data_IF_325687614895
#
_entry.id   IF_325687614895
#
_cell.length_a   1.000
_cell.length_b   1.000
_cell.length_c   1.000
_cell.angle_alpha   90.00
_cell.angle_beta   90.00
_cell.angle_gamma   90.00
#
_symmetry.space_group_name_H-M   'P 1'
#
loop_
_entity.id
_entity.type
_entity.pdbx_description
1 polymer ?
#
# COMPACT_ATOMS: atom_id res chain seq x y z
N UNK A 1 44.03 -24.61 -1.56
CA UNK A 1 43.65 -23.53 -0.86
C UNK A 1 43.32 -22.93 -2.38
N UNK A 2 41.84 -22.56 -2.11
CA UNK A 2 40.93 -21.92 -3.09
C UNK A 2 40.87 -20.64 -2.24
N UNK A 3 41.02 -19.08 -2.35
CA UNK A 3 40.81 -17.75 -2.30
C UNK A 3 39.86 -17.93 -2.58
N UNK A 4 38.92 -17.27 -1.00
CA UNK A 4 37.70 -16.65 -1.21
C UNK A 4 37.74 -15.00 -1.85
N UNK A 5 36.96 -15.09 -2.60
CA UNK A 5 37.21 -13.02 -3.56
C UNK A 5 36.04 -12.52 -2.48
N UNK A 6 36.76 -11.53 -1.57
CA UNK A 6 35.61 -10.62 -0.78
C UNK A 6 35.15 -9.88 -2.03
N UNK A 7 33.59 -9.65 -1.91
CA UNK A 7 32.89 -8.74 -3.13
C UNK A 7 32.87 -7.83 -2.04
N UNK A 8 33.42 -7.05 -1.75
CA UNK A 8 32.87 -5.46 -1.34
C UNK A 8 31.96 -4.66 -2.22
N UNK A 9 30.55 -4.96 -1.63
CA UNK A 9 29.87 -4.15 -2.48
C UNK A 9 29.78 -2.80 -1.70
N UNK A 10 30.33 -1.69 -2.55
CA UNK A 10 30.24 -0.50 -2.22
C UNK A 10 29.12 0.18 -3.11
N UNK A 11 28.02 0.25 -2.29
CA UNK A 11 26.74 1.11 -2.29
C UNK A 11 27.16 2.46 -2.86
N UNK A 12 26.90 2.63 -4.00
CA UNK A 12 27.38 4.23 -4.61
C UNK A 12 25.81 4.96 -3.92
N UNK A 13 26.08 5.95 -2.75
CA UNK A 13 24.67 6.72 -2.63
C UNK A 13 24.50 8.11 -3.90
N UNK A 14 23.20 7.48 -4.30
CA UNK A 14 22.37 8.25 -5.01
C UNK A 14 22.09 9.26 -4.09
N UNK A 15 22.09 10.71 -3.91
CA UNK A 15 21.96 11.43 -3.26
C UNK A 15 20.21 11.97 -3.37
N UNK A 16 19.75 11.54 -4.44
CA UNK A 16 18.11 11.80 -4.78
C UNK A 16 17.10 10.96 -3.95
N UNK A 17 17.45 10.22 -3.09
CA UNK A 17 16.56 9.57 -2.34
C UNK A 17 15.66 10.56 -1.35
N UNK A 18 14.20 10.97 -1.00
CA UNK A 18 13.74 11.82 0.28
C UNK A 18 14.07 10.80 1.69
N UNK A 19 14.62 11.68 2.28
CA UNK A 19 14.81 11.20 3.53
C UNK A 19 14.10 10.52 4.09
N UNK A 20 14.38 9.80 4.80
CA UNK A 20 13.09 9.21 6.04
C UNK A 20 11.94 9.97 6.64
N UNK A 21 11.07 9.29 6.54
CA UNK A 21 9.66 9.71 7.45
C UNK A 21 9.84 11.07 8.37
N UNK A 22 11.37 11.14 8.87
CA UNK A 22 11.52 12.27 10.07
C UNK A 22 11.30 14.05 9.65
N UNK A 23 11.12 13.93 8.23
CA UNK A 23 11.03 15.34 7.62
C UNK A 23 9.40 15.33 7.43
N UNK A 24 8.49 14.75 7.52
CA UNK A 24 7.23 15.13 7.09
C UNK A 24 6.35 15.66 8.32
N UNK A 25 5.50 16.80 8.17
CA UNK A 25 4.77 17.35 9.08
C UNK A 25 3.51 16.24 9.85
N UNK A 26 3.92 16.57 10.95
CA UNK A 26 2.77 15.96 12.07
C UNK A 26 1.40 16.86 11.32
N UNK A 27 0.49 16.07 11.12
CA UNK A 27 -1.24 16.54 10.00
C UNK A 27 -1.67 16.57 11.63
N UNK A 28 -2.25 17.66 12.20
CA UNK A 28 -3.46 18.11 13.26
C UNK A 28 -4.78 18.07 12.58
N UNK A 29 -5.24 17.33 11.40
CA UNK A 29 -6.80 16.60 11.26
C UNK A 29 -6.80 15.79 12.19
N UNK A 30 -7.70 15.92 13.07
CA UNK A 30 -8.57 14.65 13.38
C UNK A 30 -9.54 14.23 12.74
N UNK A 31 -9.07 12.65 12.56
CA UNK A 31 -9.51 11.86 11.70
C UNK A 31 -11.16 11.77 12.24
N UNK A 32 -12.05 11.71 10.97
CA UNK A 32 -13.44 10.99 11.26
C UNK A 32 -13.62 9.86 11.30
N UNK A 33 -13.61 9.24 12.31
CA UNK A 33 -14.03 7.45 12.70
C UNK A 33 -15.27 7.66 13.22
N UNK A 34 -15.92 6.67 13.18
CA UNK A 34 -17.17 5.53 13.34
C UNK A 34 -17.05 4.63 14.48
N UNK A 35 -17.30 4.34 15.96
CA UNK A 35 -17.22 3.50 16.65
C UNK A 35 -18.25 2.30 15.96
N UNK A 36 -19.47 2.19 15.09
CA UNK A 36 -20.05 1.27 14.21
C UNK A 36 -20.02 1.61 13.14
N UNK A 37 -18.91 0.82 11.79
CA UNK A 37 -18.38 1.24 10.78
C UNK A 37 -19.15 0.68 9.62
N UNK A 38 -19.84 1.36 8.85
CA UNK A 38 -20.81 0.71 7.79
C UNK A 38 -19.89 1.10 6.38
N UNK A 39 -19.25 0.24 5.96
CA UNK A 39 -17.53 0.00 4.73
C UNK A 39 -18.24 0.11 3.97
N UNK A 40 -17.35 0.74 2.43
CA UNK A 40 -17.75 0.52 1.39
C UNK A 40 -16.58 0.49 0.62
N UNK A 41 -15.68 -0.95 -0.30
CA UNK A 41 -14.34 -0.54 -0.99
C UNK A 41 -14.68 -0.14 -2.23
N UNK A 42 -14.31 0.63 -2.44
CA UNK A 42 -14.10 1.92 -4.19
C UNK A 42 -12.55 1.06 -4.67
N UNK A 43 -12.76 0.47 -6.00
CA UNK A 43 -11.32 0.08 -6.27
C UNK A 43 -11.41 1.11 -7.36
N UNK A 44 -9.75 0.91 -7.94
CA UNK A 44 -9.53 1.54 -8.80
C UNK A 44 -9.92 1.37 -10.29
N UNK A 45 -10.94 0.15 -10.73
CA UNK A 45 -11.54 0.00 -12.10
C UNK A 45 -12.63 0.57 -11.63
N UNK A 46 -13.70 0.93 -10.62
CA UNK A 46 -14.52 1.63 -10.06
C UNK A 46 -14.49 3.19 -10.23
N UNK A 47 -13.33 3.46 -10.30
CA UNK A 47 -12.98 4.91 -10.45
C UNK A 47 -12.52 5.49 -11.99
N UNK A 48 -12.04 4.04 -12.59
CA UNK A 48 -11.53 4.62 -13.68
C UNK A 48 -12.89 5.39 -14.78
N UNK A 49 -14.17 5.22 -14.85
CA UNK A 49 -15.26 5.85 -15.49
C UNK A 49 -14.85 7.45 -15.29
N UNK A 50 -14.89 7.59 -14.04
CA UNK A 50 -15.50 8.57 -13.46
C UNK A 50 -14.16 9.41 -12.85
N UNK A 51 -12.30 8.96 -12.98
CA UNK A 51 -11.02 9.34 -13.10
C UNK A 51 -10.54 9.64 -13.95
N UNK A 52 -10.63 8.52 -15.22
CA UNK A 52 -9.54 8.52 -15.64
C UNK A 52 -9.71 9.87 -17.27
N UNK A 53 -9.00 10.57 -17.73
CA UNK A 53 -9.18 11.54 -18.23
C UNK A 53 -10.10 12.63 -18.13
N UNK A 54 -10.36 12.95 -16.92
CA UNK A 54 -11.58 13.65 -16.35
C UNK A 54 -10.62 15.06 -15.41
N UNK A 55 -11.58 16.17 -16.05
CA UNK A 55 -11.35 17.04 -15.30
C UNK A 55 -11.48 17.35 -13.66
N UNK A 56 -11.02 18.13 -12.66
CA UNK A 56 -11.43 17.74 -11.29
C UNK A 56 -13.03 18.12 -11.35
N UNK A 57 -13.72 19.09 -11.82
CA UNK A 57 -15.17 19.28 -11.66
C UNK A 57 -15.92 17.53 -11.98
N UNK A 58 -15.59 17.27 -13.26
CA UNK A 58 -16.10 15.89 -13.63
C UNK A 58 -15.82 14.86 -12.51
N UNK A 59 -14.34 14.70 -12.15
CA UNK A 59 -14.51 14.08 -10.28
C UNK A 59 -15.23 14.30 -9.72
N UNK A 60 -15.50 15.20 -9.27
CA UNK A 60 -16.10 16.35 -8.24
C UNK A 60 -17.32 15.62 -8.20
N UNK A 61 -18.12 15.79 -9.46
CA UNK A 61 -19.41 15.54 -9.50
C UNK A 61 -19.54 13.75 -9.58
N UNK A 62 -18.86 13.10 -10.11
CA UNK A 62 -19.40 11.86 -10.48
C UNK A 62 -18.91 10.96 -9.44
N UNK A 63 -17.70 11.36 -8.38
CA UNK A 63 -17.61 10.97 -7.05
C UNK A 63 -18.71 11.45 -6.09
N UNK A 64 -19.45 12.55 -6.01
CA UNK A 64 -20.41 12.72 -5.07
C UNK A 64 -21.87 12.08 -5.27
N UNK A 65 -22.06 11.85 -6.41
CA UNK A 65 -23.11 11.20 -6.91
C UNK A 65 -22.91 9.50 -6.31
N UNK A 66 -21.57 8.94 -6.54
CA UNK A 66 -21.29 7.80 -6.03
C UNK A 66 -21.69 8.12 -4.39
N UNK A 67 -20.87 9.01 -3.51
CA UNK A 67 -21.06 8.75 -2.31
C UNK A 67 -22.68 9.50 -1.79
N UNK A 68 -23.50 9.61 -2.51
CA UNK A 68 -24.59 10.31 -2.30
C UNK A 68 -25.45 8.60 -2.38
N UNK A 69 -24.94 7.91 -3.10
CA UNK A 69 -25.95 6.66 -3.22
C UNK A 69 -25.39 5.61 -2.11
N UNK A 70 -24.00 5.96 -1.25
CA UNK A 70 -23.17 5.32 -0.21
C UNK A 70 -23.98 5.52 0.74
N UNK A 71 -24.56 6.82 1.30
CA UNK A 71 -25.24 7.31 2.15
C UNK A 71 -26.79 7.08 2.16
N UNK A 72 -27.22 6.86 1.32
CA UNK A 72 -28.75 6.50 0.55
C UNK A 72 -28.93 4.88 1.33
N UNK A 73 -27.79 3.96 1.61
CA UNK A 73 -27.36 2.99 1.71
C UNK A 73 -27.32 3.13 3.06
N UNK A 74 -27.09 4.05 4.07
CA UNK A 74 -26.62 4.04 5.71
C UNK A 74 -25.11 3.88 5.51
N UNK A 75 -24.34 3.78 4.75
CA UNK A 75 -22.72 3.84 4.22
C UNK A 75 -22.40 5.47 5.10
N UNK A 76 -20.87 4.93 6.13
CA UNK A 76 -20.81 5.94 6.75
C UNK A 76 -18.70 5.98 6.37
N UNK A 77 -18.40 4.92 5.79
CA UNK A 77 -17.10 5.06 5.97
C UNK A 77 -16.78 4.29 4.33
N UNK A 78 -15.91 4.79 3.71
CA UNK A 78 -15.45 4.36 2.11
C UNK A 78 -13.84 3.95 2.30
N UNK A 79 -13.67 3.06 1.76
CA UNK A 79 -12.09 2.59 1.58
C UNK A 79 -11.70 2.53 0.08
N UNK A 80 -11.07 3.40 -0.09
CA UNK A 80 -10.91 4.23 -1.53
C UNK A 80 -9.70 3.86 -2.29
N UNK A 81 -9.29 3.10 -3.26
CA UNK A 81 -8.10 2.58 -3.42
C UNK A 81 -7.09 3.63 -4.11
N UNK A 82 -6.32 4.35 -3.62
CA UNK A 82 -5.51 5.18 -3.82
C UNK A 82 -4.27 5.34 -4.05
N UNK A 83 -3.55 3.49 -3.80
CA UNK A 83 -2.64 3.17 -4.75
C UNK A 83 -2.94 1.88 -4.85
N UNK A 84 -3.36 0.96 -5.96
CA UNK A 84 -3.60 -0.22 -6.44
C UNK A 84 -2.15 -1.00 -7.04
N UNK A 85 -1.12 0.08 -6.73
CA UNK A 85 -0.09 -0.36 -7.35
C UNK A 85 1.17 -0.06 -7.28
N UNK A 86 2.46 0.36 -7.62
CA UNK A 86 3.75 1.19 -7.37
C UNK A 86 3.69 2.70 -7.97
N UNK A 87 2.64 2.72 -7.81
CA UNK A 87 1.78 4.20 -8.04
C UNK A 87 0.54 4.75 -7.48
N UNK A 88 0.79 5.79 -7.49
CA UNK A 88 -0.20 6.94 -6.93
C UNK A 88 -1.15 7.31 -7.68
N UNK A 89 -2.45 7.81 -7.14
CA UNK A 89 -3.37 8.71 -7.96
C UNK A 89 -3.63 10.15 -6.79
N UNK A 90 -2.85 10.19 -6.78
CA UNK A 90 -2.11 11.31 -5.82
C UNK A 90 -1.05 11.81 -6.14
N UNK A 91 -0.62 13.18 -5.72
CA UNK A 91 1.08 14.02 -6.29
C UNK A 91 1.98 13.41 -4.56
N UNK A 92 2.63 12.59 -5.46
CA UNK A 92 3.61 11.57 -4.80
C UNK A 92 4.79 11.72 -4.52
N UNK A 93 5.51 12.27 -3.45
CA UNK A 93 7.04 12.32 -3.83
C UNK A 93 7.70 10.68 -3.79
N UNK A 94 7.33 10.19 -3.29
CA UNK A 94 7.72 8.27 -3.15
C UNK A 94 7.08 7.36 -4.88
N UNK A 95 6.11 7.93 -5.66
CA UNK A 95 5.32 6.88 -6.40
C UNK A 95 5.01 7.73 -7.23
N UNK A 96 4.97 7.52 -8.21
CA UNK A 96 4.47 8.24 -10.28
C UNK A 96 3.05 8.29 -10.48
N UNK A 97 2.50 9.07 -10.34
CA UNK A 97 0.76 9.43 -10.71
C UNK A 97 0.77 7.67 -11.68
N UNK A 98 -0.31 7.42 -11.10
CA UNK A 98 -1.31 6.44 -11.51
C UNK A 98 -1.80 6.83 -13.29
N UNK A 99 -1.91 5.62 -13.52
CA UNK A 99 -2.55 5.54 -15.51
C UNK A 99 -3.94 5.88 -15.31
N UNK A 100 -4.22 5.24 -13.75
CA UNK A 100 -5.59 5.64 -13.85
C UNK A 100 -6.02 6.99 -13.84
N UNK A 101 -5.22 7.74 -13.55
CA UNK A 101 -5.57 9.57 -13.09
C UNK A 101 -5.48 9.59 -14.62
N UNK A 102 -4.93 9.60 -16.00
CA UNK A 102 -4.68 10.44 -17.59
C UNK A 102 -4.93 9.22 -18.34
N UNK A 103 -4.63 7.77 -17.80
CA UNK A 103 -4.28 6.44 -19.08
C UNK A 103 -2.39 6.35 -19.21
N UNK A 104 -1.90 7.49 -18.81
CA UNK A 104 -0.37 6.92 -18.78
C UNK A 104 0.65 6.99 -17.32
N UNK A 105 1.15 6.29 -16.78
CA UNK A 105 2.15 6.19 -15.69
C UNK A 105 3.02 7.32 -16.04
N UNK A 106 2.85 8.18 -15.07
CA UNK A 106 3.85 9.19 -14.40
C UNK A 106 3.35 10.73 -14.93
N UNK A 107 2.00 10.32 -15.62
CA UNK A 107 1.63 11.85 -16.33
C UNK A 107 0.98 12.21 -14.83
N UNK A 108 0.97 13.78 -14.78
CA UNK A 108 0.20 14.59 -13.94
C UNK A 108 -1.19 15.41 -14.52
N UNK A 109 -2.41 14.26 -13.80
CA UNK A 109 -3.79 14.91 -14.65
C UNK A 109 -4.31 16.83 -14.22
N UNK A 110 -3.24 17.65 -13.60
CA UNK A 110 -3.29 18.83 -14.00
C UNK A 110 -4.35 19.31 -12.10
N UNK A 111 -4.58 18.62 -11.49
CA UNK A 111 -5.71 18.63 -10.21
C UNK A 111 -4.90 17.30 -8.96
N UNK A 112 -5.02 17.66 -7.89
CA UNK A 112 -5.01 16.48 -7.07
C UNK A 112 -6.47 15.70 -6.89
N UNK A 113 -6.49 14.57 -7.60
CA UNK A 113 -7.82 13.58 -7.22
C UNK A 113 -8.08 13.00 -5.71
N UNK A 114 -7.47 12.62 -5.06
CA UNK A 114 -7.39 12.37 -3.75
C UNK A 114 -7.73 13.48 -2.99
N UNK A 115 -7.63 15.19 -2.91
CA UNK A 115 -7.90 15.83 -2.25
C UNK A 115 -9.36 15.62 -3.00
N UNK A 116 -9.34 15.78 -4.18
CA UNK A 116 -11.18 15.83 -4.42
C UNK A 116 -12.00 15.03 -3.49
N UNK A 117 -11.72 13.82 -3.62
CA UNK A 117 -12.46 12.49 -2.78
C UNK A 117 -12.68 12.70 -1.41
N UNK A 118 -11.58 13.04 -0.97
CA UNK A 118 -11.42 13.48 0.77
C UNK A 118 -12.72 14.43 1.11
N UNK A 119 -12.30 15.77 0.10
CA UNK A 119 -13.21 17.24 0.44
C UNK A 119 -14.84 16.61 0.19
N UNK A 120 -15.16 15.50 -1.24
CA UNK A 120 -16.32 14.94 -1.58
C UNK A 120 -16.77 14.02 -0.08
N UNK A 121 -16.16 13.04 0.26
CA UNK A 121 -16.23 12.24 1.31
C UNK A 121 -16.85 12.88 2.80
N UNK A 122 -15.91 14.32 3.32
CA UNK A 122 -16.36 14.89 4.43
C UNK A 122 -17.03 16.07 4.31
N UNK A 123 -17.45 16.49 3.05
CA UNK A 123 -18.95 17.56 3.35
C UNK A 123 -19.86 16.40 3.51
N UNK A 124 -20.13 15.43 3.49
CA UNK A 124 -21.08 14.05 3.38
C UNK A 124 -21.12 13.57 4.84
N UNK A 125 -19.90 13.63 5.91
CA UNK A 125 -19.94 13.17 6.57
C UNK A 125 -19.15 11.59 6.62
N UNK A 126 -18.50 11.12 5.84
CA UNK A 126 -18.36 9.87 5.10
C UNK A 126 -16.75 10.07 5.32
N UNK A 127 -16.31 8.60 6.35
CA UNK A 127 -15.05 8.56 6.82
C UNK A 127 -14.06 8.11 6.06
N UNK A 128 -13.25 8.60 5.05
CA UNK A 128 -12.36 8.61 4.35
C UNK A 128 -11.10 7.45 4.46
N UNK A 129 -10.94 6.16 3.97
CA UNK A 129 -9.84 5.58 4.05
C UNK A 129 -9.27 4.99 3.13
N UNK A 130 -7.86 5.78 3.04
CA UNK A 130 -6.52 5.47 1.94
C UNK A 130 -6.30 4.10 1.62
N UNK A 131 -7.13 3.41 0.58
CA UNK A 131 -6.67 1.80 0.45
C UNK A 131 -5.34 1.91 -0.49
N UNK A 132 -3.90 1.30 0.41
CA UNK A 132 -2.79 1.02 -0.43
C UNK A 132 -2.68 -0.63 -0.71
N UNK A 133 -2.21 -0.91 -1.79
CA UNK A 133 -1.61 -2.26 -1.59
C UNK A 133 0.46 -1.96 -1.72
N UNK A 134 0.75 -2.72 -0.64
CA UNK A 134 1.97 -2.45 -0.32
C UNK A 134 3.02 -2.97 -1.26
N UNK A 135 2.62 -4.52 -1.55
CA UNK A 135 4.12 -5.26 -2.51
C UNK A 135 3.32 -5.38 -4.01
N UNK A 136 2.31 -5.25 -4.41
CA UNK A 136 1.90 -4.92 -5.89
C UNK A 136 2.44 -3.86 -6.35
N UNK A 137 3.24 -4.16 -7.22
CA UNK A 137 4.11 -3.04 -7.75
C UNK A 137 3.65 -2.68 -9.39
N UNK A 138 3.78 -3.31 -10.63
CA UNK A 138 2.92 -3.31 -11.63
C UNK A 138 2.98 -4.31 -12.24
N UNK A 139 1.74 -4.28 -13.08
CA UNK A 139 1.68 -5.28 -14.81
C UNK A 139 3.36 -5.10 -15.43
N UNK A 140 3.28 -6.53 -15.81
CA UNK A 140 4.81 -6.43 -16.76
C UNK A 140 4.81 -5.26 -17.68
N UNK A 141 3.75 -5.19 -18.54
CA UNK A 141 3.15 -4.12 -19.78
C UNK A 141 3.69 -2.44 -18.76
N UNK A 142 3.43 -2.46 -17.98
CA UNK A 142 3.47 -1.16 -17.42
C UNK A 142 5.09 -0.55 -16.87
N UNK A 143 5.57 -1.60 -16.40
CA UNK A 143 6.89 -1.60 -15.63
C UNK A 143 8.00 -0.77 -16.71
N UNK A 144 8.15 -1.32 -18.00
CA UNK A 144 9.00 -0.06 -18.76
C UNK A 144 8.87 1.49 -18.75
N UNK A 145 7.64 1.70 -18.33
CA UNK A 145 7.61 3.09 -18.36
C UNK A 145 7.14 3.89 -17.32
N UNK A 146 7.57 3.23 -16.38
CA UNK A 146 8.09 3.84 -14.98
C UNK A 146 9.59 4.54 -14.72
N UNK A 147 9.44 5.96 -14.29
CA UNK A 147 11.11 6.90 -14.26
C UNK A 147 11.54 6.32 -13.11
N UNK A 148 12.96 6.24 -13.52
CA UNK A 148 14.03 5.97 -12.64
C UNK A 148 14.39 6.80 -11.54
N UNK A 149 13.61 8.55 -11.75
CA UNK A 149 13.11 8.90 -10.45
C UNK A 149 12.55 8.61 -9.04
N UNK A 150 11.73 7.60 -9.45
CA UNK A 150 11.35 7.09 -8.74
C UNK A 150 12.22 5.56 -8.41
N UNK A 151 12.36 5.16 -6.66
CA UNK A 151 12.83 3.30 -6.68
C UNK A 151 12.49 2.49 -6.85
N UNK A 152 10.97 2.79 -7.14
CA UNK A 152 10.11 1.39 -8.22
C UNK A 152 11.03 1.06 -9.44
N UNK A 153 10.98 2.40 -10.09
CA UNK A 153 11.51 2.63 -11.78
C UNK A 153 13.47 2.20 -11.65
N UNK A 154 14.12 2.52 -10.14
CA UNK A 154 14.83 2.62 -10.58
C UNK A 154 15.44 0.77 -10.73
N UNK A 155 14.50 0.21 -9.59
CA UNK A 155 15.10 -1.43 -9.22
C UNK A 155 14.32 -2.11 -10.43
N UNK A 156 13.49 -1.86 -10.79
CA UNK A 156 13.21 -2.10 -12.23
C UNK A 156 14.40 -1.99 -13.66
N UNK A 157 15.26 -0.83 -13.61
CA UNK A 157 15.85 -0.64 -14.45
C UNK A 157 17.22 -1.88 -13.98
N UNK A 158 17.71 -1.48 -13.19
CA UNK A 158 18.86 -2.02 -12.63
C UNK A 158 18.79 -3.86 -12.32
N UNK A 159 17.88 -3.82 -12.09
CA UNK A 159 17.40 -5.19 -11.40
C UNK A 159 18.55 -6.34 -10.84
N UNK A 160 18.85 -5.36 -9.97
CA UNK A 160 20.01 -5.17 -9.19
C UNK A 160 19.55 -5.52 -8.17
N UNK A 161 19.44 -6.77 -7.55
CA UNK A 161 19.56 -7.46 -6.21
C UNK A 161 17.42 -7.77 -6.28
N UNK A 162 17.01 -8.43 -5.71
CA UNK A 162 15.63 -8.77 -5.73
C UNK A 162 14.55 -8.27 -5.33
N UNK A 163 14.86 -6.84 -5.08
CA UNK A 163 14.02 -5.49 -4.88
C UNK A 163 12.58 -5.53 -5.24
N UNK A 164 12.44 -5.66 -6.50
CA UNK A 164 11.36 -6.21 -7.18
C UNK A 164 11.16 -7.29 -8.28
N UNK A 165 10.62 -8.55 -7.58
CA UNK A 165 10.43 -9.38 -8.42
C UNK A 165 9.46 -9.90 -9.41
N UNK A 166 9.34 -10.35 -10.60
CA UNK A 166 8.06 -10.90 -11.54
C UNK A 166 7.55 -12.03 -10.93
N UNK A 167 6.52 -12.22 -10.68
CA UNK A 167 5.43 -13.39 -10.07
C UNK A 167 4.31 -13.52 -10.85
N UNK A 168 4.20 -14.05 -11.94
CA UNK A 168 3.13 -14.41 -12.87
C UNK A 168 2.92 -12.85 -14.45
N UNK A 169 2.09 -12.05 -14.66
CA UNK A 169 2.04 -10.92 -15.31
C UNK A 169 2.32 -9.32 -14.24
N UNK A 170 2.87 -9.93 -12.69
CA UNK A 170 2.90 -8.54 -11.69
C UNK A 170 4.57 -8.41 -11.81
N UNK A 171 5.26 -7.43 -11.66
CA UNK A 171 6.33 -7.32 -10.44
C UNK A 171 5.51 -6.93 -9.22
N UNK A 172 6.79 -7.39 -8.19
CA UNK A 172 6.30 -7.69 -6.62
C UNK A 172 7.16 -6.61 -6.22
N UNK A 173 7.12 -6.33 -5.03
CA UNK A 173 8.46 -5.57 -4.09
C UNK A 173 8.68 -6.53 -3.20
N UNK A 174 10.02 -6.63 -2.98
CA UNK A 174 10.39 -7.70 -2.08
C UNK A 174 10.34 -7.14 -0.43
N UNK A 175 9.49 -7.68 0.54
CA UNK A 175 9.05 -6.68 2.05
C UNK A 175 10.88 -7.58 2.56
N UNK A 176 11.86 -8.61 2.65
CA UNK A 176 12.50 -9.07 2.87
C UNK A 176 13.75 -7.69 2.88
N UNK A 177 13.67 -6.54 2.11
CA UNK A 177 14.60 -5.31 2.25
C UNK A 177 14.05 -4.64 2.84
N UNK A 178 14.97 -3.93 3.78
CA UNK A 178 14.14 -2.53 4.59
C UNK A 178 14.08 -1.72 3.46
N UNK A 179 14.83 -1.33 2.54
CA UNK A 179 14.77 0.16 1.81
C UNK A 179 13.23 -0.16 1.11
N UNK A 180 12.91 -1.76 1.19
CA UNK A 180 11.29 -1.36 0.35
C UNK A 180 10.54 -1.41 1.58
N UNK A 181 10.54 -1.76 2.68
CA UNK A 181 9.80 -1.63 3.81
C UNK A 181 9.70 0.09 4.19
N UNK A 182 10.88 0.84 4.04
CA UNK A 182 11.07 1.43 4.47
C UNK A 182 10.14 2.82 3.05
N UNK A 183 10.21 2.46 1.79
CA UNK A 183 9.32 3.36 1.08
C UNK A 183 7.86 2.97 0.85
N UNK A 184 7.72 1.74 1.04
CA UNK A 184 6.58 1.57 1.95
C UNK A 184 5.56 2.47 2.91
N UNK A 185 6.31 2.58 4.34
CA UNK A 185 6.08 3.53 4.86
C UNK A 185 6.44 4.65 4.76
N UNK A 186 6.87 4.97 4.56
CA UNK A 186 7.53 6.39 3.43
C UNK A 186 5.82 6.50 2.73
N UNK A 187 5.54 6.08 1.90
CA UNK A 187 4.13 6.40 1.65
C UNK A 187 3.04 6.03 2.43
N UNK A 188 3.00 5.43 3.34
CA UNK A 188 1.87 5.64 4.47
C UNK A 188 1.76 7.01 5.27
N UNK A 189 3.10 7.34 5.45
CA UNK A 189 3.72 8.57 6.27
C UNK A 189 2.49 9.83 5.32
N UNK A 190 3.45 10.10 4.07
CA UNK A 190 2.98 11.25 3.07
C UNK A 190 1.13 11.04 2.92
N UNK A 191 0.85 10.36 2.89
CA UNK A 191 -0.91 10.01 2.89
C UNK A 191 -1.13 11.01 4.28
N UNK A 192 -0.83 10.28 5.41
CA UNK A 192 -1.45 10.69 6.56
C UNK A 192 -0.76 12.36 7.04
N UNK A 193 0.43 12.98 6.47
CA UNK A 193 0.47 13.92 6.51
C UNK A 193 0.32 14.85 5.35
N UNK A 194 0.10 14.21 4.18
CA UNK A 194 -0.43 15.90 3.54
C UNK A 194 -1.61 15.69 3.01
N UNK A 195 -2.57 14.71 3.77
CA UNK A 195 -4.02 14.59 3.29
C UNK A 195 -4.76 14.17 4.69
N UNK A 196 -6.07 14.75 4.95
CA UNK A 196 -7.12 14.93 5.71
C UNK A 196 -6.96 13.69 5.58
N UNK A 197 -6.67 12.18 5.34
CA UNK A 197 -7.13 11.15 5.49
C UNK A 197 -7.80 10.43 6.96
N UNK A 198 -8.82 9.71 7.02
CA UNK A 198 -9.23 9.18 8.35
C UNK A 198 -8.54 8.01 8.83
N UNK A 199 -7.92 7.14 7.79
CA UNK A 199 -6.95 6.31 8.20
C UNK A 199 -6.47 5.87 6.81
N UNK A 200 -5.13 4.83 7.02
CA UNK A 200 -4.91 4.18 6.02
C UNK A 200 -4.88 2.56 5.89
N UNK A 201 -5.96 2.06 5.00
CA UNK A 201 -6.10 0.39 4.71
C UNK A 201 -5.36 -0.28 3.70
N UNK A 202 -5.00 -1.41 3.92
CA UNK A 202 -4.30 -2.65 3.24
C UNK A 202 -5.06 -3.60 2.98
N UNK A 203 -5.25 -4.18 1.94
CA UNK A 203 -5.92 -6.15 1.93
C UNK A 203 -5.10 -6.80 1.75
N UNK A 204 -5.04 -8.31 1.12
CA UNK A 204 -4.40 -8.95 1.51
C UNK A 204 -3.75 -9.47 0.20
N UNK A 205 -3.02 -8.35 -0.66
CA UNK A 205 -1.68 -8.76 -1.08
C UNK A 205 -0.42 -8.41 -0.88
N UNK A 206 -0.25 -9.68 0.24
CA UNK A 206 1.01 -10.14 0.61
C UNK A 206 2.20 -10.51 -0.31
N UNK A 207 2.73 -11.96 0.30
CA UNK A 207 3.61 -12.61 -0.44
C UNK A 207 2.99 -12.64 -1.78
N UNK A 208 3.06 -13.17 -3.00
CA UNK A 208 2.60 -13.53 -4.23
C UNK A 208 2.95 -14.77 -4.50
N UNK A 209 4.02 -15.88 -3.30
CA UNK A 209 4.29 -16.67 -4.16
C UNK A 209 4.53 -17.81 -2.94
N UNK A 210 4.58 -18.99 -2.66
CA UNK A 210 5.25 -19.98 -1.67
C UNK A 210 6.80 -20.33 -2.49
N UNK A 211 7.18 -19.97 -3.45
CA UNK A 211 8.55 -20.22 -3.87
C UNK A 211 9.53 -19.94 -3.36
N UNK A 212 10.25 -20.36 -3.42
CA UNK A 212 11.76 -19.71 -2.69
C UNK A 212 12.51 -18.68 -3.59
N UNK A 213 12.18 -18.68 -4.42
CA UNK A 213 12.69 -17.85 -5.69
C UNK A 213 12.63 -16.55 -5.83
N UNK A 214 11.61 -16.27 -4.58
CA UNK A 214 11.40 -14.52 -4.74
C UNK A 214 11.77 -14.14 -3.77
N UNK A 215 13.02 -14.39 -2.79
CA UNK A 215 13.50 -13.69 -1.83
C UNK A 215 14.90 -14.59 -1.30
N UNK A 216 15.01 -15.83 -2.31
CA UNK A 216 16.48 -16.56 -1.63
C UNK A 216 17.09 -16.18 -1.42
N UNK A 217 17.87 -14.63 -2.29
CA UNK A 217 19.21 -13.98 -2.24
C UNK A 217 19.14 -13.55 -1.01
N UNK A 218 18.22 -12.51 -0.55
CA UNK A 218 17.79 -12.42 1.20
C UNK A 218 17.38 -12.91 2.34
N UNK A 219 17.07 -14.23 1.72
CA UNK A 219 16.80 -15.48 3.22
C UNK A 219 18.10 -16.02 3.48
N UNK A 220 19.05 -16.21 1.82
CA UNK A 220 20.64 -16.87 1.93
C UNK A 220 21.57 -16.04 2.80
N UNK A 221 21.27 -14.80 2.99
CA UNK A 221 22.09 -13.86 3.13
C UNK A 221 21.93 -13.57 4.76
N UNK A 222 20.67 -14.36 5.57
CA UNK A 222 19.64 -13.86 6.90
C UNK A 222 21.08 -14.99 7.55
N UNK A 223 19.91 -15.13 8.68
CA UNK A 223 20.47 -15.91 9.92
C UNK A 223 19.19 -17.06 10.20
N UNK A 224 18.30 -16.99 9.22
CA UNK A 224 17.02 -17.74 9.83
C UNK A 224 17.01 -19.08 8.43
N UNK A 225 16.53 -20.26 10.04
CA UNK A 225 16.82 -21.31 9.23
C UNK A 225 15.51 -22.00 8.71
N UNK A 226 14.37 -21.26 9.04
CA UNK A 226 12.78 -20.85 8.47
C UNK A 226 12.44 -19.70 7.20
N UNK A 227 12.18 -20.46 6.03
CA UNK A 227 11.95 -19.83 4.82
C UNK A 227 10.21 -19.07 5.57
N UNK A 228 9.86 -19.96 6.29
CA UNK A 228 8.60 -18.79 6.39
C UNK A 228 8.47 -18.31 7.47
N UNK A 229 9.63 -18.34 8.67
CA UNK A 229 9.44 -17.83 9.40
C UNK A 229 10.24 -16.35 9.05
N UNK A 230 11.10 -16.54 8.13
CA UNK A 230 11.87 -15.51 7.58
C UNK A 230 10.17 -14.38 7.07
N UNK A 231 9.61 -14.88 6.27
CA UNK A 231 8.78 -13.96 5.51
C UNK A 231 7.94 -13.61 6.37
N UNK A 232 7.07 -14.44 7.48
CA UNK A 232 6.56 -14.11 8.59
C UNK A 232 6.98 -12.68 9.31
N UNK A 233 8.25 -12.67 9.43
CA UNK A 233 8.80 -11.23 10.68
C UNK A 233 9.37 -10.75 9.35
N UNK A 234 9.25 -10.57 8.15
CA UNK A 234 9.46 -9.31 6.96
C UNK A 234 7.85 -8.42 6.69
N UNK A 235 6.69 -10.09 6.45
CA UNK A 235 5.45 -9.12 6.58
C UNK A 235 5.18 -8.16 7.82
N UNK A 236 5.20 -9.06 9.40
CA UNK A 236 5.07 -8.06 10.75
C UNK A 236 5.52 -7.15 10.81
N UNK A 237 7.09 -6.99 10.23
CA UNK A 237 7.62 -5.73 10.52
C UNK A 237 7.42 -4.34 9.01
N UNK A 238 6.85 -4.99 7.99
CA UNK A 238 6.62 -4.24 7.02
C UNK A 238 4.96 -3.37 7.80
N UNK A 239 3.96 -4.63 8.01
CA UNK A 239 2.87 -3.97 9.16
C UNK A 239 3.22 -2.74 10.47
N UNK A 240 4.26 -3.17 10.75
CA UNK A 240 4.90 -2.79 12.44
C UNK A 240 5.04 -1.30 11.68
N UNK A 241 5.62 -0.80 10.32
CA UNK A 241 6.11 0.31 9.99
C UNK A 241 5.30 1.22 9.48
N UNK A 242 4.61 0.60 8.84
CA UNK A 242 3.31 1.25 8.28
C UNK A 242 2.62 1.85 9.42
N UNK A 243 1.97 0.85 10.41
CA UNK A 243 1.40 1.46 11.74
C UNK A 243 2.04 2.65 12.46
N UNK A 244 3.20 2.18 12.64
CA UNK A 244 4.43 3.78 12.92
C UNK A 244 4.85 4.93 12.73
N UNK A 245 4.57 4.65 11.22
CA UNK A 245 4.46 5.86 9.92
C UNK A 245 3.11 6.48 10.27
N UNK A 246 2.26 5.90 10.30
CA UNK A 246 0.67 6.60 10.32
C UNK A 246 0.54 7.52 11.74
N UNK A 247 1.03 6.81 12.63
CA UNK A 247 0.53 7.34 13.86
C UNK A 247 1.77 8.08 14.32
N UNK A 248 2.38 8.54 13.93
CA UNK A 248 3.78 9.17 14.25
C UNK A 248 3.63 10.73 13.31
N UNK A 249 2.59 10.64 12.10
CA UNK A 249 1.78 11.88 11.30
C UNK A 249 1.12 11.95 11.67
N UNK A 250 -0.07 11.73 11.63
CA UNK A 250 -1.27 11.33 12.32
C UNK A 250 -2.05 10.36 13.81
N UNK A 251 -1.70 11.31 14.98
CA UNK A 251 -2.18 9.82 16.01
C UNK A 251 -4.20 9.36 15.53
N UNK A 252 -4.37 10.13 15.15
CA UNK A 252 -5.68 10.06 15.55
C UNK A 252 -6.31 9.06 14.29
N UNK A 253 -5.56 9.39 12.99
CA UNK A 253 -5.98 7.99 11.70
C UNK A 253 -5.35 6.94 11.99
N UNK A 254 -6.59 6.43 11.45
CA UNK A 254 -6.49 4.86 11.61
C UNK A 254 -5.53 4.00 10.92
N UNK A 255 -5.30 2.58 11.27
CA UNK A 255 -4.20 1.92 10.42
C UNK A 255 -5.05 0.26 10.33
N UNK A 256 -5.52 -0.12 9.14
CA UNK A 256 -6.46 -1.16 9.09
C UNK A 256 -5.71 -2.28 8.10
N UNK A 257 -5.58 -3.57 8.50
CA UNK A 257 -5.71 -4.71 7.43
C UNK A 257 -7.10 -5.69 7.16
N UNK A 258 -7.18 -5.76 6.24
CA UNK A 258 -8.27 -6.42 5.26
C UNK A 258 -7.31 -7.85 5.01
N UNK A 259 -7.58 -8.54 5.85
CA UNK A 259 -6.70 -10.19 5.18
C UNK A 259 -7.72 -11.23 5.06
N UNK A 260 -7.63 -11.79 4.46
CA UNK A 260 -8.37 -13.44 4.17
C UNK A 260 -8.81 -14.04 5.96
N UNK A 261 -10.32 -14.05 4.96
CA UNK A 261 -11.05 -14.71 6.32
C UNK A 261 -10.54 -16.04 6.69
N UNK A 262 -9.55 -16.65 5.72
CA UNK A 262 -9.29 -18.19 5.98
C UNK A 262 -7.61 -18.25 6.66
N UNK A 263 -7.51 -17.80 8.24
CA UNK A 263 -6.19 -17.43 9.14
C UNK A 263 -5.12 -18.85 8.49
N UNK A 264 -5.33 -19.89 8.34
CA UNK A 264 -4.23 -21.04 8.20
C UNK A 264 -3.86 -20.70 6.50
N UNK A 265 -4.38 -20.14 5.49
CA UNK A 265 -4.72 -19.41 4.59
C UNK A 265 -2.95 -17.88 4.61
N UNK A 266 -3.78 -17.22 5.42
CA UNK A 266 -2.64 -16.04 5.93
C UNK A 266 -1.82 -16.42 6.06
N UNK A 267 -1.34 -17.33 6.91
CA UNK A 267 -0.07 -17.77 7.21
C UNK A 267 0.92 -18.49 6.11
N UNK A 268 0.28 -19.42 6.22
CA UNK A 268 1.23 -20.60 4.53
C UNK A 268 1.01 -20.18 3.63
N UNK A 269 0.42 -19.26 3.03
CA UNK A 269 0.45 -18.91 1.47
C UNK A 269 0.73 -17.27 1.39
N UNK A 270 0.38 -16.37 2.62
CA UNK A 270 0.44 -15.11 2.31
C UNK A 270 1.54 -14.50 3.16
N UNK A 271 1.92 -15.57 4.23
CA UNK A 271 3.03 -15.18 5.19
C UNK A 271 2.63 -13.90 6.14
N UNK A 272 1.28 -14.00 6.26
CA UNK A 272 0.84 -12.76 6.99
C UNK A 272 0.27 -13.18 8.36
N UNK A 273 0.95 -13.05 9.72
CA UNK A 273 0.87 -13.13 10.95
C UNK A 273 -0.73 -12.32 11.44
N UNK A 274 -1.88 -12.84 10.65
CA UNK A 274 -3.24 -11.94 11.41
C UNK A 274 -3.31 -12.71 13.37
N UNK A 275 -3.33 -13.23 13.75
CA UNK A 275 -2.73 -13.69 14.64
C UNK A 275 -2.42 -12.83 15.92
N UNK A 276 -1.05 -12.85 15.25
CA UNK A 276 -0.15 -11.51 16.50
C UNK A 276 -0.70 -10.09 15.78
N UNK A 277 -0.51 -9.67 14.86
CA UNK A 277 -1.33 -8.41 14.32
C UNK A 277 -2.50 -7.72 14.95
N UNK A 278 -3.36 -8.83 15.49
CA UNK A 278 -4.47 -8.72 16.45
C UNK A 278 -4.45 -9.25 17.94
N UNK A 279 -3.40 -9.05 18.30
CA UNK A 279 -3.30 -9.94 19.49
C UNK A 279 -2.30 -8.44 20.31
N UNK A 280 -1.18 -8.55 19.74
CA UNK A 280 -0.41 -7.47 20.02
C UNK A 280 -0.36 -5.98 19.47
N UNK A 281 -0.06 -5.05 20.15
CA UNK A 281 0.21 -3.16 20.10
C UNK A 281 1.03 -3.00 18.88
N UNK A 282 1.16 -2.05 18.16
CA UNK A 282 1.74 -1.76 17.02
C UNK A 282 2.23 -1.81 15.63
N UNK A 283 1.04 -2.70 15.54
CA UNK A 283 0.59 -3.54 14.34
C UNK A 283 -0.94 -2.71 13.72
N UNK A 284 -1.93 -3.10 14.05
CA UNK A 284 -3.11 -2.72 13.68
C UNK A 284 -4.13 -1.34 14.47
N UNK A 285 -4.88 -0.83 14.33
CA UNK A 285 -5.92 -0.67 14.81
C UNK A 285 -7.36 -1.24 14.65
N UNK A 286 -7.40 -1.99 13.60
CA UNK A 286 -8.74 -2.53 13.17
C UNK A 286 -8.33 -3.78 12.52
N UNK A 287 -8.85 -4.89 12.50
CA UNK A 287 -8.99 -6.11 11.28
C UNK A 287 -9.95 -6.07 10.72
N UNK A 288 -10.17 -5.96 9.71
CA UNK A 288 -11.59 -6.60 8.92
C UNK A 288 -11.41 -7.74 7.64
N UNK A 289 -11.80 -8.69 7.97
CA UNK A 289 -11.01 -10.47 7.56
C UNK A 289 -12.35 -9.96 6.53
N UNK A 290 -11.69 -10.41 5.00
CA UNK A 290 -12.43 -11.02 3.94
C UNK A 290 -13.22 -12.02 4.21
N UNK A 291 -14.66 -12.01 4.73
CA UNK A 291 -15.30 -13.19 4.88
C UNK A 291 -16.34 -13.53 3.47
N UNK A 292 -16.02 -13.44 2.43
CA UNK A 292 -16.85 -13.65 1.31
C UNK A 292 -17.69 -15.43 1.13
N UNK A 293 -17.80 -15.29 2.22
CA UNK A 293 -18.56 -17.24 2.16
C UNK A 293 -19.54 -16.85 3.07
N UNK A 294 -20.93 -17.99 2.78
CA UNK A 294 -21.98 -17.97 3.84
C UNK A 294 -21.67 -19.40 5.14
N UNK A 295 -22.75 -19.68 5.66
CA UNK A 295 -22.14 -19.86 6.76
C UNK A 295 -21.97 -21.29 6.80
N UNK A 296 -22.75 -22.19 6.11
CA UNK A 296 -21.82 -23.68 4.89
C UNK A 296 -21.02 -23.63 4.30
N UNK A 297 -20.23 -22.64 4.64
CA UNK A 297 -18.60 -22.81 4.01
C UNK A 297 -17.97 -23.37 5.18
N UNK A 298 -17.51 -24.79 4.84
CA UNK A 298 -16.68 -25.23 6.19
C UNK A 298 -15.04 -24.53 6.29
N UNK A 299 -14.87 -23.77 5.76
CA UNK A 299 -13.70 -22.61 6.13
C UNK A 299 -12.29 -22.95 5.82
#
# INVERSE_FOLDING_TARGET
ATAKKDVTVTSKKNDNVPAATDNLPVNSYTALNYNEVKGVWIWYSELYPILTGKSESQLRSGIGEYYDNCLSLGINTVYVHVRPFGDAIYKSDYFPWSKYCTGYIGKDPGYDPLKVMIDEAHARGISFQAWVNPLRCYYEDDAPDVSTTYKTGQWYDTKDGDYIVKVKSYWWLNPAYKEVTDLIANGAAELVSKYDVDGVHIDDYFYPTTEAYFDSIAFNASSYSSLSQFRLDNCSRMIADMYKAVKSHNPTALFGVSAQGNVTNNETQLYADVEKWSKEDGYVDYMAPQIYYGFDNGG
#
